data_IF_621845197749
#
_entry.id   IF_621845197749
#
_cell.length_a   1.000
_cell.length_b   1.000
_cell.length_c   1.000
_cell.angle_alpha   90.00
_cell.angle_beta   90.00
_cell.angle_gamma   90.00
#
_symmetry.space_group_name_H-M   'P 1'
#
loop_
_entity.id
_entity.type
_entity.pdbx_description
1 polymer ?
#
# COMPACT_ATOMS: atom_id res chain seq x y z
N UNK A 1 -4.56 -16.96 10.77
CA UNK A 1 -4.99 -15.78 11.90
C UNK A 1 -3.73 -14.79 11.25
N UNK A 2 -4.70 -13.37 10.64
CA UNK A 2 -4.46 -12.26 10.18
C UNK A 2 -3.54 -11.77 11.18
N UNK A 3 -1.97 -11.91 10.73
CA UNK A 3 -1.69 -10.61 11.57
C UNK A 3 -1.79 -9.39 11.40
N UNK A 4 -2.31 -8.54 12.93
CA UNK A 4 -2.92 -7.14 12.85
C UNK A 4 -1.70 -6.31 11.77
N UNK A 5 -2.02 -5.62 10.94
CA UNK A 5 -1.01 -4.98 10.12
C UNK A 5 -0.82 -3.34 10.89
N UNK A 6 0.07 -3.19 11.58
CA UNK A 6 0.12 -1.63 11.93
C UNK A 6 0.06 -0.91 10.26
N UNK A 7 -0.46 0.52 10.70
CA UNK A 7 -1.03 1.46 9.90
C UNK A 7 0.04 1.96 9.34
N UNK A 8 1.02 2.43 10.17
CA UNK A 8 2.48 2.88 10.12
C UNK A 8 3.46 2.09 11.23
N UNK A 9 4.00 1.06 10.07
CA UNK A 9 5.03 0.59 10.86
C UNK A 9 6.40 1.46 11.12
N UNK A 10 7.35 1.18 11.87
CA UNK A 10 9.16 2.12 11.80
C UNK A 10 9.57 1.64 10.60
N UNK A 11 9.90 0.21 10.21
CA UNK A 11 10.62 -0.22 9.71
C UNK A 11 9.84 -1.09 8.34
N UNK A 12 8.57 -0.77 7.43
CA UNK A 12 8.25 -1.30 6.18
C UNK A 12 8.79 -2.24 4.97
N UNK A 13 9.98 -1.55 4.85
CA UNK A 13 11.15 -2.50 4.41
C UNK A 13 11.41 -3.94 5.02
N UNK A 14 11.62 -4.31 6.20
CA UNK A 14 11.85 -5.46 7.20
C UNK A 14 11.25 -6.64 6.96
N UNK A 15 9.79 -6.40 6.71
CA UNK A 15 8.81 -7.33 6.76
C UNK A 15 7.72 -7.66 5.41
N UNK A 16 7.51 -9.30 5.04
CA UNK A 16 6.72 -9.34 3.87
C UNK A 16 5.22 -9.03 4.57
N UNK A 17 4.75 -7.97 4.01
CA UNK A 17 3.51 -7.65 4.34
C UNK A 17 2.39 -8.63 3.65
N UNK A 18 2.11 -9.77 4.13
CA UNK A 18 0.92 -10.90 3.49
C UNK A 18 1.88 -11.75 4.00
N UNK A 19 2.33 -12.66 4.66
CA UNK A 19 3.10 -13.93 5.13
C UNK A 19 3.03 -13.43 6.75
N UNK A 20 2.33 -14.56 7.18
CA UNK A 20 2.12 -14.72 8.89
C UNK A 20 3.36 -15.22 9.31
N UNK A 21 4.30 -15.98 8.53
CA UNK A 21 5.77 -16.58 8.90
C UNK A 21 6.78 -16.11 8.64
N UNK A 22 7.28 -14.85 8.70
CA UNK A 22 8.37 -14.15 8.14
C UNK A 22 9.49 -15.02 7.34
N UNK A 23 9.22 -15.35 6.29
CA UNK A 23 9.76 -16.22 5.08
C UNK A 23 11.53 -15.46 5.37
N UNK A 24 13.15 -16.48 5.16
CA UNK A 24 13.64 -15.53 4.95
C UNK A 24 14.04 -15.61 3.39
N UNK A 25 14.91 -14.39 3.11
CA UNK A 25 14.74 -13.38 1.65
C UNK A 25 14.97 -15.01 0.81
N UNK A 26 15.57 -15.64 1.25
CA UNK A 26 15.41 -16.78 -0.24
C UNK A 26 14.54 -18.26 -0.29
N UNK A 27 13.52 -17.58 0.35
CA UNK A 27 12.41 -18.96 0.68
C UNK A 27 10.85 -18.03 0.82
N UNK A 28 10.65 -17.17 -0.05
CA UNK A 28 9.36 -16.52 0.45
C UNK A 28 8.82 -17.33 0.22
N UNK A 29 7.37 -17.64 0.76
CA UNK A 29 5.93 -18.28 0.58
C UNK A 29 5.29 -17.34 0.07
N UNK A 30 5.33 -15.95 0.58
CA UNK A 30 4.28 -14.57 -0.47
C UNK A 30 4.85 -14.16 -1.52
N UNK A 31 4.10 -13.32 -2.45
CA UNK A 31 4.55 -13.14 -3.61
C UNK A 31 5.03 -14.09 -4.75
N UNK A 32 3.98 -14.98 -5.11
CA UNK A 32 4.27 -16.08 -5.96
C UNK A 32 5.68 -16.60 -5.89
N UNK A 33 6.86 -16.48 -4.98
CA UNK A 33 7.47 -16.77 -4.74
C UNK A 33 8.89 -16.05 -5.19
N UNK A 34 8.31 -14.98 -5.37
CA UNK A 34 9.12 -14.23 -6.26
C UNK A 34 10.01 -13.11 -5.37
N UNK A 35 9.07 -11.97 -4.58
CA UNK A 35 9.55 -11.22 -3.89
C UNK A 35 8.84 -10.90 -2.69
N UNK A 36 9.06 -9.90 -1.60
CA UNK A 36 8.72 -9.57 -0.87
C UNK A 36 7.66 -8.56 -1.31
N UNK A 37 6.31 -8.97 -0.24
CA UNK A 37 5.14 -7.91 -0.65
C UNK A 37 5.43 -6.72 0.82
N UNK A 38 5.80 -5.79 -0.69
CA UNK A 38 5.86 -4.37 0.16
C UNK A 38 4.68 -3.53 0.53
N UNK A 39 5.24 -2.96 2.47
CA UNK A 39 3.77 -1.97 2.85
C UNK A 39 3.24 -1.15 1.87
N UNK A 40 2.06 -0.95 1.67
CA UNK A 40 1.39 -0.22 1.08
C UNK A 40 1.95 1.46 1.46
N UNK A 41 2.56 1.42 2.70
CA UNK A 41 3.11 3.09 2.79
C UNK A 41 4.55 3.27 2.21
N UNK A 42 4.82 2.72 1.05
CA UNK A 42 6.13 2.36 1.10
C UNK A 42 6.04 2.71 -0.81
N UNK A 43 4.49 2.38 -0.81
CA UNK A 43 4.61 2.38 -2.32
C UNK A 43 3.30 3.45 -2.47
N UNK A 44 2.89 4.17 -1.35
CA UNK A 44 1.90 5.05 -1.94
C UNK A 44 1.84 6.21 -0.85
N UNK A 45 2.68 6.05 0.40
CA UNK A 45 3.92 7.57 1.16
C UNK A 45 2.76 6.73 2.73
N UNK A 46 2.87 8.05 3.14
CA UNK A 46 2.13 7.53 4.80
C UNK A 46 0.77 7.79 4.68
N UNK A 47 -0.34 8.83 3.85
CA UNK A 47 -1.41 8.56 3.76
C UNK A 47 -1.93 7.66 3.10
N UNK A 48 -1.67 6.64 3.02
CA UNK A 48 -1.94 5.32 2.15
C UNK A 48 -3.46 4.76 2.78
N UNK A 49 -3.66 4.81 4.14
CA UNK A 49 -4.71 4.46 4.64
C UNK A 49 -5.82 5.29 4.86
N UNK A 50 -5.69 6.47 4.63
CA UNK A 50 -6.75 6.99 4.53
C UNK A 50 -7.28 7.29 3.15
N UNK A 51 -6.32 6.67 1.86
CA UNK A 51 -7.00 6.91 0.44
C UNK A 51 -8.46 5.62 0.59
N UNK A 52 -9.40 6.66 0.29
CA UNK A 52 -10.35 5.72 -0.06
C UNK A 52 -10.74 5.75 -1.75
N UNK A 53 -10.95 4.39 -2.00
CA UNK A 53 -10.88 4.11 -3.91
C UNK A 53 -12.39 4.77 -4.49
N UNK A 54 -13.30 4.39 -3.67
CA UNK A 54 -15.07 4.87 -3.97
C UNK A 54 -15.15 6.67 -3.53
N UNK A 55 -13.90 7.14 -2.89
CA UNK A 55 -14.26 8.46 -2.40
C UNK A 55 -14.37 9.32 -3.50
N UNK A 56 -15.37 9.86 -4.06
CA UNK A 56 -16.05 10.83 -4.97
C UNK A 56 -15.00 12.32 -5.05
N UNK A 57 -13.91 12.29 -5.64
CA UNK A 57 -13.66 13.26 -5.40
C UNK A 57 -14.66 14.79 -5.64
N UNK A 58 -14.64 15.65 -4.78
CA UNK A 58 -15.48 17.05 -5.25
C UNK A 58 -14.93 17.17 -6.17
N UNK A 59 -15.52 17.24 -7.12
CA UNK A 59 -15.35 18.29 -8.31
C UNK A 59 -14.34 19.47 -8.03
N UNK A 60 -13.57 18.81 -8.46
CA UNK A 60 -12.30 20.61 -8.37
C UNK A 60 -12.66 21.42 -9.62
N UNK A 61 -13.72 22.48 -9.40
CA UNK A 61 -13.82 23.57 -10.80
C UNK A 61 -12.78 23.83 -11.50
N UNK A 62 -12.71 22.96 -12.26
CA UNK A 62 -11.42 22.95 -13.27
C UNK A 62 -12.38 23.69 -14.71
N UNK A 63 -12.69 25.52 -13.96
CA UNK A 63 -13.32 26.29 -15.07
C UNK A 63 -12.32 25.90 -16.64
N UNK A 64 -13.04 26.10 -17.36
CA UNK A 64 -12.38 25.41 -18.95
C UNK A 64 -12.46 26.99 -19.72
N UNK A 65 -11.67 28.21 -19.89
CA UNK A 65 -11.93 28.77 -20.62
C UNK A 65 -12.02 28.34 -22.00
N UNK A 66 -13.04 28.74 -22.47
CA UNK A 66 -13.26 29.03 -23.95
C UNK A 66 -13.06 27.95 -24.59
N UNK A 67 -14.58 27.31 -25.19
CA UNK A 67 -14.96 26.49 -26.39
C UNK A 67 -15.83 27.16 -27.17
N UNK A 68 -15.23 28.48 -27.95
CA UNK A 68 -15.75 29.23 -28.86
C UNK A 68 -15.53 29.21 -30.38
#
# INVERSE_FOLDING_TARGET
MAKRFPIHPAHPERTCWGCDRYCAASSMACGNGSERSAHPVELFGPDWADWDPLASQPAEDAGLPGQS
#
